data_IF_012138609147
#
_entry.id   IF_012138609147
#
_cell.length_a   1.000
_cell.length_b   1.000
_cell.length_c   1.000
_cell.angle_alpha   90.00
_cell.angle_beta   90.00
_cell.angle_gamma   90.00
#
_symmetry.space_group_name_H-M   'P 1'
#
loop_
_entity.id
_entity.type
_entity.pdbx_description
1 polymer ?
#
# COMPACT_ATOMS: atom_id res chain seq x y z
N UNK A 1 -18.70 0.69 -3.19
CA UNK A 1 -18.63 -0.73 -3.55
C UNK A 1 -17.18 -1.35 -4.34
N UNK A 2 -16.58 -2.20 -4.07
CA UNK A 2 -15.67 -2.59 -4.34
C UNK A 2 -15.67 -3.35 -5.45
N UNK A 3 -16.90 -3.37 -5.64
CA UNK A 3 -17.28 -4.10 -7.70
C UNK A 3 -16.03 -3.45 -8.50
N UNK A 4 -16.05 -1.88 -8.92
CA UNK A 4 -15.15 -1.63 -9.87
C UNK A 4 -13.82 -2.05 -9.95
N UNK A 5 -13.26 -1.83 -8.25
CA UNK A 5 -12.10 -2.38 -8.37
C UNK A 5 -11.49 -3.66 -8.74
N UNK A 6 -12.78 -4.45 -7.94
CA UNK A 6 -12.58 -5.88 -8.19
C UNK A 6 -12.54 -6.22 -9.94
N UNK A 7 -13.57 -5.53 -10.74
CA UNK A 7 -13.62 -5.51 -11.97
C UNK A 7 -12.52 -5.30 -12.75
N UNK A 8 -11.92 -4.04 -12.72
CA UNK A 8 -10.43 -3.68 -13.06
C UNK A 8 -9.42 -4.69 -12.68
N UNK A 9 -9.53 -5.29 -12.04
CA UNK A 9 -8.67 -5.76 -11.46
C UNK A 9 -8.69 -7.53 -12.18
N UNK A 10 -9.83 -8.04 -12.25
CA UNK A 10 -10.07 -9.01 -12.58
C UNK A 10 -9.90 -9.29 -13.97
N UNK A 11 -10.27 -7.99 -15.00
CA UNK A 11 -9.90 -7.46 -16.59
C UNK A 11 -8.62 -7.71 -16.68
N UNK A 12 -7.77 -7.04 -15.88
CA UNK A 12 -6.45 -7.31 -15.62
C UNK A 12 -5.43 -8.35 -15.61
N UNK A 13 -6.12 -8.81 -14.56
CA UNK A 13 -5.84 -10.64 -14.61
C UNK A 13 -5.55 -11.53 -15.97
N UNK A 14 -7.17 -11.41 -16.28
CA UNK A 14 -7.41 -11.92 -17.42
C UNK A 14 -6.49 -11.46 -18.68
N UNK A 15 -5.91 -10.30 -18.80
CA UNK A 15 -4.90 -9.78 -19.93
C UNK A 15 -3.32 -10.12 -19.54
N UNK A 16 -3.54 -11.14 -18.48
CA UNK A 16 -2.03 -11.76 -17.55
C UNK A 16 -0.86 -10.21 -16.88
N UNK A 17 -1.82 -10.02 -17.06
CA UNK A 17 -1.06 -8.32 -15.84
C UNK A 17 -0.91 -8.36 -14.20
N UNK A 18 -1.49 -9.48 -14.27
CA UNK A 18 -1.74 -10.06 -12.50
C UNK A 18 -1.56 -11.55 -12.20
N UNK A 19 -1.54 -12.15 -11.40
CA UNK A 19 -0.93 -11.80 -9.92
C UNK A 19 0.00 -13.01 -9.87
N UNK A 20 1.07 -12.92 -9.36
CA UNK A 20 2.24 -14.09 -8.90
C UNK A 20 2.05 -14.08 -7.42
N UNK A 21 3.35 -14.96 -7.02
CA UNK A 21 3.13 -15.49 -5.24
C UNK A 21 3.51 -14.49 -4.62
N UNK A 22 3.38 -13.30 -4.31
CA UNK A 22 4.39 -12.41 -3.33
C UNK A 22 3.07 -11.55 -3.41
N UNK A 23 3.21 -10.71 -2.41
CA UNK A 23 2.72 -9.41 -1.75
C UNK A 23 3.55 -8.40 -1.08
N UNK A 24 3.26 -7.17 -1.35
CA UNK A 24 3.94 -5.65 -0.60
C UNK A 24 2.73 -5.30 -0.35
N UNK A 25 2.77 -5.09 1.06
CA UNK A 25 2.07 -4.19 2.31
C UNK A 25 2.72 -2.57 2.56
N UNK A 26 1.93 -1.93 2.75
CA UNK A 26 2.19 -0.69 2.44
C UNK A 26 0.91 0.58 3.03
N UNK A 27 1.31 1.50 4.05
CA UNK A 27 0.41 2.49 3.89
C UNK A 27 0.32 3.83 3.93
N UNK A 28 -0.47 4.36 3.30
CA UNK A 28 -0.01 5.77 3.79
C UNK A 28 -0.93 6.39 4.37
N UNK A 29 -0.53 7.83 5.16
CA UNK A 29 -1.48 8.89 5.75
C UNK A 29 -2.13 9.41 4.79
N UNK A 30 -3.54 9.90 4.43
CA UNK A 30 -4.51 10.82 3.74
C UNK A 30 -5.10 11.95 5.00
N UNK A 31 -4.31 13.39 4.77
CA UNK A 31 -4.90 14.08 5.37
C UNK A 31 -6.51 14.67 5.39
N UNK A 32 -7.02 14.76 6.53
CA UNK A 32 -8.54 15.45 6.39
C UNK A 32 -8.81 16.83 7.00
N UNK A 33 -9.98 17.25 6.73
CA UNK A 33 -9.47 18.97 7.57
C UNK A 33 -10.00 18.89 8.78
N UNK A 34 -9.04 19.37 9.82
CA UNK A 34 -9.34 19.49 10.98
C UNK A 34 -10.37 21.04 11.56
N UNK A 35 -10.84 21.23 10.44
CA UNK A 35 -11.83 22.47 10.51
C UNK A 35 -13.07 22.00 11.19
N UNK A 36 -13.48 23.02 12.78
CA UNK A 36 -14.47 22.90 13.35
C UNK A 36 -15.50 23.22 12.95
N UNK A 37 -15.65 24.54 11.58
CA UNK A 37 -15.93 25.73 11.20
C UNK A 37 -17.05 25.33 10.53
N UNK A 38 -18.39 24.28 11.37
CA UNK A 38 -19.42 23.98 10.69
C UNK A 38 -20.78 23.58 11.45
N UNK A 39 -21.56 24.25 10.85
CA UNK A 39 -23.26 23.66 12.00
C UNK A 39 -22.76 23.14 13.34
N UNK A 40 -22.12 22.26 13.11
CA UNK A 40 -21.64 21.40 14.45
C UNK A 40 -20.95 21.54 15.47
N UNK A 41 -20.07 22.00 14.69
CA UNK A 41 -18.57 22.92 15.65
C UNK A 41 -17.60 21.38 15.66
N UNK A 42 -17.59 20.67 14.92
CA UNK A 42 -17.18 19.52 15.17
C UNK A 42 -16.22 19.06 13.90
N UNK A 43 -15.17 18.21 14.45
CA UNK A 43 -14.36 17.64 13.03
C UNK A 43 -15.33 15.93 12.82
N UNK A 44 -14.47 15.52 11.70
CA UNK A 44 -15.23 14.42 11.38
C UNK A 44 -14.63 13.25 12.19
N UNK A 45 -16.05 12.59 13.08
CA UNK A 45 -15.58 11.75 14.22
C UNK A 45 -14.86 10.46 13.87
N UNK A 46 -14.92 9.74 12.44
CA UNK A 46 -14.27 9.06 12.18
C UNK A 46 -13.01 9.49 11.74
N UNK A 47 -12.26 10.41 11.74
CA UNK A 47 -10.71 10.25 11.47
C UNK A 47 -9.83 11.02 12.69
N UNK A 48 -8.68 10.61 12.88
CA UNK A 48 -7.91 10.50 13.95
C UNK A 48 -6.74 11.33 13.69
N UNK A 49 -6.19 11.47 14.56
CA UNK A 49 -4.50 12.17 14.78
C UNK A 49 -3.95 10.84 15.06
N UNK A 50 -2.50 11.11 13.97
CA UNK A 50 -1.41 9.91 14.27
C UNK A 50 0.02 10.81 14.31
N UNK A 51 0.62 10.31 14.79
CA UNK A 51 2.26 11.08 14.99
C UNK A 51 2.96 10.37 14.10
N UNK A 52 3.81 10.79 12.79
CA UNK A 52 4.68 10.38 11.97
C UNK A 52 5.76 11.44 11.91
N UNK A 53 7.06 10.71 12.27
CA UNK A 53 8.22 11.57 13.01
C UNK A 53 8.02 12.12 14.05
N UNK A 54 8.64 13.73 13.87
CA UNK A 54 8.01 14.46 14.74
C UNK A 54 6.51 15.32 14.45
N UNK A 55 5.67 14.98 13.65
CA UNK A 55 4.73 15.87 12.95
C UNK A 55 3.62 15.01 13.09
N UNK A 56 2.13 15.32 13.44
CA UNK A 56 1.04 15.25 14.11
C UNK A 56 0.46 15.41 12.46
N UNK A 57 -0.37 14.20 12.16
CA UNK A 57 -1.60 14.11 11.13
C UNK A 57 -2.88 14.12 11.43
N UNK A 58 -4.24 14.57 11.51
CA UNK A 58 -5.64 13.86 11.44
C UNK A 58 -5.97 13.55 10.07
N UNK A 59 -6.32 12.38 10.08
CA UNK A 59 -7.39 11.64 8.77
C UNK A 59 -7.60 10.19 9.00
N UNK A 60 -7.05 9.47 7.85
CA UNK A 60 -6.88 8.20 7.61
C UNK A 60 -5.91 7.67 7.06
N UNK A 61 -5.95 6.15 7.16
CA UNK A 61 -5.06 5.70 6.00
C UNK A 61 -5.13 4.78 5.20
N UNK A 62 -4.65 4.86 4.09
CA UNK A 62 -5.12 3.74 3.09
C UNK A 62 -3.79 2.74 2.94
N UNK A 63 -4.14 1.25 3.52
CA UNK A 63 -3.66 0.00 3.67
C UNK A 63 -3.66 -0.55 2.51
N UNK A 64 -2.40 -0.69 1.52
CA UNK A 64 -2.52 -1.91 0.13
C UNK A 64 -1.66 -2.52 0.05
N UNK A 65 -2.45 -3.49 -0.54
CA UNK A 65 -1.78 -5.24 -0.71
C UNK A 65 -1.27 -4.92 -2.71
N UNK A 66 0.12 -4.98 -2.79
CA UNK A 66 -0.01 -4.85 -4.47
C UNK A 66 1.42 -6.40 -4.51
N UNK A 67 1.23 -6.70 -5.84
CA UNK A 67 1.80 -7.55 -6.34
C UNK A 67 3.38 -7.43 -6.50
N UNK A 68 3.68 -8.47 -6.13
CA UNK A 68 5.66 -8.14 -5.88
C UNK A 68 5.84 -7.87 -7.44
N UNK A 69 5.09 -8.45 -8.59
CA UNK A 69 6.11 -8.47 -9.67
C UNK A 69 5.33 -7.72 -11.00
N UNK A 70 4.29 -7.41 -10.55
CA UNK A 70 4.07 -6.39 -11.12
C UNK A 70 3.53 -5.13 -10.90
N UNK A 71 3.15 -4.94 -9.93
CA UNK A 71 3.37 -3.45 -8.74
C UNK A 71 1.61 -3.01 -9.08
N UNK A 72 0.76 -3.98 -9.29
CA UNK A 72 -0.90 -3.83 -9.01
C UNK A 72 -1.57 -3.97 -8.11
N UNK A 73 -1.95 -3.00 -7.39
CA UNK A 73 -2.80 -2.87 -6.51
C UNK A 73 -4.03 -4.23 -6.20
N UNK A 74 -3.93 -4.70 -5.56
CA UNK A 74 -5.20 -5.91 -5.48
C UNK A 74 -5.95 -5.70 -4.17
N UNK A 75 -5.51 -5.32 -3.14
CA UNK A 75 -6.55 -5.26 -2.28
C UNK A 75 -6.19 -3.18 -1.32
N UNK A 76 -7.02 -3.08 -0.97
CA UNK A 76 -6.63 -1.64 -0.32
C UNK A 76 -8.03 -1.86 1.25
N UNK A 77 -7.74 -1.56 2.31
CA UNK A 77 -8.39 -1.13 3.39
C UNK A 77 -7.97 0.10 3.66
N UNK A 78 -9.09 1.05 4.28
CA UNK A 78 -8.75 2.27 4.71
C UNK A 78 -9.74 2.26 6.36
N UNK A 79 -8.75 3.11 7.17
CA UNK A 79 -8.65 2.87 8.57
C UNK A 79 -9.06 4.79 8.70
N UNK A 80 -9.11 5.17 10.21
CA UNK A 80 -8.26 6.16 11.02
C UNK A 80 -6.84 5.76 10.87
N UNK A 81 -6.20 7.35 10.84
CA UNK A 81 -4.97 7.10 10.86
C UNK A 81 -4.54 6.84 12.35
N UNK A 82 -4.57 6.74 13.69
CA UNK A 82 -4.16 6.07 14.38
C UNK A 82 -3.94 4.37 14.68
N UNK A 83 -5.07 3.74 13.46
CA UNK A 83 -5.19 2.32 13.74
C UNK A 83 -3.58 2.03 13.49
N UNK A 84 -3.02 0.82 13.62
CA UNK A 84 -1.39 0.55 13.75
C UNK A 84 -1.89 -0.74 11.97
N UNK A 85 -0.52 -0.26 11.15
CA UNK A 85 -0.84 -0.86 9.70
C UNK A 85 -0.57 -2.29 10.33
N UNK A 86 0.11 -2.58 11.13
CA UNK A 86 0.49 -4.19 11.05
C UNK A 86 -0.68 -5.02 11.59
N UNK A 87 -2.06 -4.25 12.19
CA UNK A 87 -2.96 -4.94 12.32
C UNK A 87 -4.04 -5.08 11.37
N UNK A 88 -3.94 -4.52 9.96
CA UNK A 88 -4.57 -4.85 8.72
C UNK A 88 -3.51 -5.59 8.07
N UNK A 89 -2.59 -5.64 8.42
CA UNK A 89 -1.79 -6.66 7.05
C UNK A 89 -2.56 -7.90 6.85
N UNK A 90 -3.29 -8.59 7.61
CA UNK A 90 -4.04 -9.74 7.29
C UNK A 90 -5.06 -9.72 6.18
N UNK A 91 -5.54 -8.52 6.11
CA UNK A 91 -7.02 -8.10 5.20
C UNK A 91 -6.51 -8.15 3.83
N UNK A 92 -5.38 -7.88 3.79
CA UNK A 92 -4.23 -6.94 2.31
C UNK A 92 -3.82 -8.08 1.43
N UNK A 93 -3.71 -9.30 2.15
CA UNK A 93 -3.50 -11.10 1.49
C UNK A 93 -4.48 -11.45 0.42
N UNK A 94 -4.53 -11.90 -0.55
CA UNK A 94 -5.34 -13.10 -0.92
C UNK A 94 -5.17 -14.43 -0.90
N UNK A 95 -4.13 -14.59 0.10
CA UNK A 95 -4.21 -15.96 0.62
C UNK A 95 -2.98 -17.04 -0.38
N UNK A 96 -2.61 -16.90 -1.21
CA UNK A 96 -1.98 -17.72 -2.27
C UNK A 96 -0.44 -17.16 -2.38
N UNK A 97 0.00 -16.25 -1.54
CA UNK A 97 1.68 -15.61 -1.40
C UNK A 97 2.28 -16.77 -0.75
N UNK A 98 3.42 -16.86 -1.38
CA UNK A 98 4.60 -17.21 -0.47
C UNK A 98 5.65 -15.96 0.14
N UNK A 99 5.41 -15.38 0.04
CA UNK A 99 6.16 -13.91 0.14
C UNK A 99 5.09 -12.46 0.44
N UNK A 100 5.71 -12.22 1.74
CA UNK A 100 5.22 -10.77 2.34
C UNK A 100 5.86 -9.52 2.36
N UNK A 101 6.10 -8.66 1.99
CA UNK A 101 7.17 -7.71 1.66
C UNK A 101 6.43 -6.60 2.47
N UNK A 102 7.12 -5.68 3.59
CA UNK A 102 6.77 -4.62 4.34
C UNK A 102 8.05 -3.92 4.88
N UNK A 103 7.47 -2.51 5.31
CA UNK A 103 8.68 -1.97 6.20
C UNK A 103 8.63 -2.04 7.30
N UNK A 104 9.60 -1.52 8.46
CA UNK A 104 9.88 -2.07 9.39
C UNK A 104 8.32 -1.38 10.56
N UNK A 105 7.53 -0.58 9.99
CA UNK A 105 6.03 -0.73 10.30
C UNK A 105 5.50 -1.90 10.70
N UNK A 106 5.77 -3.26 10.09
CA UNK A 106 5.42 -4.30 10.03
C UNK A 106 6.15 -5.67 10.80
N UNK A 107 7.14 -5.32 11.31
CA UNK A 107 8.21 -6.26 12.13
C UNK A 107 7.36 -6.82 13.06
N UNK A 108 7.04 -7.96 13.53
CA UNK A 108 6.38 -8.71 14.10
C UNK A 108 5.40 -9.52 13.36
N UNK A 109 5.16 -9.20 12.14
CA UNK A 109 3.69 -9.63 11.42
C UNK A 109 3.72 -11.04 11.41
N UNK A 110 4.56 -12.18 11.37
CA UNK A 110 5.06 -13.50 11.36
C UNK A 110 4.25 -13.45 12.78
N UNK A 111 4.28 -13.19 13.87
CA UNK A 111 3.74 -13.47 15.52
C UNK A 111 2.18 -13.28 15.40
N UNK A 112 1.80 -13.10 14.79
CA UNK A 112 0.33 -12.27 14.62
C UNK A 112 -0.42 -13.87 14.32
N UNK A 113 -1.81 -13.88 15.01
CA UNK A 113 -2.35 -15.24 14.81
C UNK A 113 -3.45 -14.76 13.77
N UNK A 114 -3.77 -13.70 13.50
CA UNK A 114 -3.95 -13.87 12.04
C UNK A 114 -3.52 -14.25 11.20
N UNK A 115 -1.91 -14.32 10.68
CA UNK A 115 -1.16 -14.58 10.14
C UNK A 115 -0.78 -15.83 10.00
N UNK A 116 -1.39 -16.82 11.04
CA UNK A 116 -1.17 -18.34 11.16
C UNK A 116 -1.73 -19.11 9.80
N UNK A 117 -1.03 -19.48 9.34
CA UNK A 117 -1.61 -20.03 7.86
C UNK A 117 -1.33 -21.76 7.23
N UNK A 118 -2.15 -22.33 6.55
CA UNK A 118 -1.57 -23.66 6.56
C UNK A 118 -0.41 -23.65 5.76
N UNK A 119 -0.06 -22.53 4.82
CA UNK A 119 1.05 -22.48 4.48
C UNK A 119 2.20 -21.58 4.68
N UNK A 120 3.55 -22.06 4.61
CA UNK A 120 4.79 -21.46 4.83
C UNK A 120 4.68 -20.28 4.54
N UNK A 121 4.69 -18.75 4.67
CA UNK A 121 5.24 -17.81 3.84
C UNK A 121 6.50 -17.09 4.65
N UNK A 122 7.18 -16.62 3.82
CA UNK A 122 8.49 -16.07 3.93
C UNK A 122 8.17 -14.30 3.97
N UNK A 123 8.72 -13.45 5.11
CA UNK A 123 8.03 -12.37 5.79
C UNK A 123 9.82 -11.32 5.13
N UNK A 124 9.31 -10.50 4.69
CA UNK A 124 10.36 -9.64 3.80
C UNK A 124 10.45 -8.27 4.43
N UNK A 125 10.35 -8.51 6.01
CA UNK A 125 10.09 -6.94 6.49
C UNK A 125 11.54 -6.19 6.28
N UNK A 126 11.21 -4.95 6.62
CA UNK A 126 12.54 -4.23 6.24
C UNK A 126 13.19 -3.76 7.95
N UNK A 127 14.33 -4.03 8.13
CA UNK A 127 14.79 -4.08 9.57
C UNK A 127 15.34 -2.43 9.63
N UNK A 128 15.14 -2.19 11.40
CA UNK A 128 15.74 -0.79 11.50
C UNK A 128 16.66 -0.37 11.28
N UNK A 129 17.22 0.84 10.85
CA UNK A 129 18.63 1.27 10.85
C UNK A 129 19.17 1.23 12.40
N UNK A 130 18.79 1.33 13.13
CA UNK A 130 19.47 1.20 14.95
C UNK A 130 20.07 -0.10 14.80
N UNK A 131 19.30 -1.12 14.54
CA UNK A 131 19.55 -2.58 14.58
C UNK A 131 20.75 -2.98 13.89
N UNK A 132 20.82 -2.43 12.50
CA UNK A 132 21.84 -2.94 11.36
C UNK A 132 22.91 -2.31 12.00
N UNK A 133 23.17 -0.78 12.55
CA UNK A 133 23.88 -0.12 13.63
C UNK A 133 25.01 -0.81 14.87
N UNK A 134 24.42 -2.04 15.47
CA UNK A 134 24.55 -2.92 16.35
C UNK A 134 25.47 -4.27 15.75
N UNK A 135 25.81 -4.28 14.53
CA UNK A 135 26.52 -5.49 13.83
C UNK A 135 27.96 -4.83 13.87
N UNK A 136 28.82 -5.16 14.68
CA UNK A 136 30.40 -5.23 14.71
C UNK A 136 31.03 -5.46 13.42
N UNK A 137 30.81 -6.53 13.29
CA UNK A 137 32.02 -7.12 12.09
C UNK A 137 31.18 -5.36 10.59
N UNK A 138 32.25 -5.47 9.76
CA UNK A 138 32.28 -4.90 8.83
C UNK A 138 31.42 -5.66 7.61
N UNK A 139 31.59 -7.19 7.47
CA UNK A 139 31.67 -7.61 6.32
C UNK A 139 30.14 -8.27 6.63
N UNK A 140 29.54 -8.48 7.98
CA UNK A 140 27.94 -8.67 7.81
C UNK A 140 27.29 -7.26 7.69
N UNK A 141 27.74 -6.22 8.43
CA UNK A 141 26.98 -5.05 8.27
C UNK A 141 26.93 -5.10 6.85
N UNK A 142 27.77 -5.11 5.76
CA UNK A 142 27.88 -4.85 4.33
C UNK A 142 26.59 -5.94 3.77
N UNK A 143 26.86 -7.23 4.11
CA UNK A 143 25.95 -8.02 3.92
C UNK A 143 24.21 -7.86 3.91
N UNK A 144 24.14 -7.51 5.30
CA UNK A 144 22.57 -7.02 5.73
C UNK A 144 22.63 -5.53 4.96
N UNK A 145 23.13 -5.14 4.63
CA UNK A 145 22.94 -3.70 4.49
C UNK A 145 22.37 -3.88 2.55
N UNK A 146 23.38 -5.10 2.05
CA UNK A 146 23.22 -5.38 0.60
C UNK A 146 21.26 -5.89 0.51
N UNK A 147 21.30 -6.50 1.90
CA UNK A 147 20.22 -7.35 2.25
C UNK A 147 18.57 -6.13 1.88
N UNK A 148 18.87 -5.77 3.28
CA UNK A 148 18.11 -4.42 3.14
C UNK A 148 17.73 -3.85 2.06
N UNK A 149 18.79 -3.08 1.14
CA UNK A 149 18.34 -2.68 -0.01
C UNK A 149 17.93 -3.24 -0.90
N UNK A 150 18.53 -4.75 -1.24
CA UNK A 150 17.16 -5.50 -2.14
C UNK A 150 15.69 -5.36 -1.20
N UNK A 151 15.40 -5.65 -0.27
CA UNK A 151 13.97 -5.83 0.19
C UNK A 151 13.91 -4.32 0.05
N UNK A 152 14.21 -2.85 -0.06
CA UNK A 152 13.90 -2.06 -0.68
C UNK A 152 13.79 -1.60 -1.53
N UNK A 153 14.40 -2.17 -2.88
CA UNK A 153 13.92 -2.36 -4.49
C UNK A 153 12.45 -2.86 -4.84
N UNK A 154 12.54 -3.94 -3.97
CA UNK A 154 10.80 -4.40 -4.02
C UNK A 154 10.10 -3.62 -3.60
N UNK A 155 10.26 -2.63 -2.66
CA UNK A 155 8.99 -2.21 -1.61
C UNK A 155 9.00 -0.75 -2.81
N UNK A 156 9.70 -0.41 -3.50
CA UNK A 156 9.72 0.86 -4.52
C UNK A 156 8.74 0.81 -5.16
N UNK A 157 8.56 -0.84 -5.52
CA UNK A 157 7.07 -0.67 -7.13
C UNK A 157 6.02 -0.28 -5.53
N UNK A 158 5.75 -0.91 -4.72
CA UNK A 158 4.44 -0.04 -3.46
C UNK A 158 4.16 1.90 -4.13
N UNK A 159 5.41 2.65 -4.19
CA UNK A 159 5.13 4.05 -4.36
C UNK A 159 4.59 3.87 -5.45
N UNK A 160 4.62 3.58 -6.47
CA UNK A 160 4.34 3.83 -8.17
C UNK A 160 2.79 3.89 -8.26
N UNK A 161 1.50 3.48 -7.38
CA UNK A 161 0.34 3.83 -6.99
C UNK A 161 0.00 4.40 -5.95
N UNK A 162 0.86 5.11 -5.34
CA UNK A 162 0.73 6.38 -4.11
C UNK A 162 1.19 7.54 -5.23
N UNK A 163 2.23 7.38 -6.00
CA UNK A 163 2.32 8.48 -6.70
C UNK A 163 1.19 8.76 -7.85
N UNK A 164 0.80 8.20 -8.28
CA UNK A 164 -0.37 8.48 -9.33
C UNK A 164 -1.31 8.86 -8.63
N UNK A 165 -1.60 8.86 -7.49
CA UNK A 165 -2.58 8.79 -7.00
C UNK A 165 -2.54 10.38 -6.39
N UNK A 166 -1.44 10.67 -5.89
CA UNK A 166 -1.01 11.97 -5.10
C UNK A 166 -0.73 13.35 -6.60
N UNK A 167 0.00 12.28 -7.63
CA UNK A 167 0.67 13.47 -8.51
C UNK A 167 -0.39 13.56 -9.73
N UNK A 168 -0.03 12.30 -10.38
CA UNK A 168 -1.42 12.22 -11.25
C UNK A 168 -2.80 12.70 -11.56
N UNK A 169 -3.45 12.38 -10.22
CA UNK A 169 -5.10 12.47 -9.88
C UNK A 169 -4.99 13.53 -9.10
N UNK A 170 -3.62 14.27 -8.55
CA UNK A 170 -4.07 15.50 -7.20
C UNK A 170 -4.91 15.15 -6.38
N UNK A 171 -5.01 14.23 -5.85
CA UNK A 171 -5.25 13.72 -4.59
C UNK A 171 -4.84 13.70 -3.39
N UNK A 172 -4.60 15.04 -2.61
CA UNK A 172 -3.65 15.37 -1.56
C UNK A 172 -4.21 15.16 -0.16
N UNK A 173 -5.81 15.31 0.08
CA UNK A 173 -6.63 15.24 1.22
C UNK A 173 -7.83 14.49 1.11
N UNK A 174 -8.76 14.25 2.06
CA UNK A 174 -10.04 13.16 2.03
C UNK A 174 -10.76 14.53 1.19
N UNK A 175 -11.66 14.29 0.21
CA UNK A 175 -12.99 14.97 0.04
C UNK A 175 -14.34 14.79 1.09
N UNK A 176 -14.38 13.66 1.22
CA UNK A 176 -15.99 13.24 2.08
C UNK A 176 -15.77 13.17 3.58
N UNK A 177 -16.70 13.24 4.18
CA UNK A 177 -17.26 12.50 5.65
C UNK A 177 -17.32 11.40 5.98
N UNK A 178 -16.32 10.73 6.45
CA UNK A 178 -17.24 9.63 6.93
C UNK A 178 -15.77 8.29 6.30
N UNK A 179 -15.29 7.22 7.14
CA UNK A 179 -14.44 6.58 6.27
C UNK A 179 -15.22 5.44 4.79
N UNK A 180 -16.61 5.42 4.91
CA UNK A 180 -17.03 4.89 3.98
C UNK A 180 -17.02 5.53 2.97
N UNK A 181 -17.21 6.59 2.69
CA UNK A 181 -17.29 7.14 1.37
C UNK A 181 -15.94 8.01 0.99
N UNK A 182 -14.93 7.84 1.91
CA UNK A 182 -13.65 8.08 1.53
C UNK A 182 -12.93 6.48 0.58
N UNK A 183 -13.25 5.74 1.67
CA UNK A 183 -12.97 3.76 1.32
C UNK A 183 -13.47 3.93 -0.08
N UNK A 184 -15.09 4.21 -0.54
CA UNK A 184 -14.98 3.97 -1.85
C UNK A 184 -14.44 4.76 -2.99
N UNK A 185 -13.96 6.24 -2.20
CA UNK A 185 -13.17 6.93 -3.35
C UNK A 185 -11.86 6.22 -3.78
N UNK A 186 -11.27 5.71 -2.51
CA UNK A 186 -10.09 5.21 -2.58
C UNK A 186 -9.90 4.15 -3.63
N UNK A 187 -10.61 3.13 -3.79
CA UNK A 187 -10.92 1.97 -4.03
C UNK A 187 -10.92 2.41 -5.58
N UNK A 188 -11.90 3.46 -6.28
CA UNK A 188 -12.11 4.13 -7.47
C UNK A 188 -10.41 4.36 -8.04
N UNK A 189 -10.01 5.28 -7.11
CA UNK A 189 -8.33 5.82 -7.45
C UNK A 189 -7.50 4.76 -7.54
N UNK A 190 -7.27 3.75 -6.77
CA UNK A 190 -6.77 2.58 -7.14
C UNK A 190 -6.98 1.89 -8.10
N UNK A 191 -8.24 1.57 -8.88
CA UNK A 191 -8.66 1.01 -9.98
C UNK A 191 -8.27 1.53 -10.80
N UNK A 192 -8.33 2.88 -11.13
CA UNK A 192 -7.45 4.22 -12.36
C UNK A 192 -6.35 4.03 -12.30
N UNK A 193 -5.42 3.62 -10.95
CA UNK A 193 -4.32 4.07 -10.65
C UNK A 193 -3.78 2.14 -11.18
N UNK A 194 -4.26 1.46 -11.36
CA UNK A 194 -3.99 0.10 -11.71
C UNK A 194 -3.92 0.50 -13.62
N UNK A 195 -5.10 0.91 -13.96
CA UNK A 195 -5.58 1.01 -15.45
C UNK A 195 -4.23 1.83 -16.21
N UNK A 196 -4.07 3.24 -15.36
CA UNK A 196 -2.85 4.30 -15.74
C UNK A 196 -1.02 3.42 -15.72
N UNK A 197 -1.04 2.55 -15.06
CA UNK A 197 0.25 1.97 -14.97
C UNK A 197 0.56 1.07 -15.54
N UNK A 198 -0.60 0.30 -16.33
CA UNK A 198 -0.89 -0.96 -16.97
C UNK A 198 -0.79 -0.19 -18.11
N UNK A 199 -1.14 1.44 -18.46
CA UNK A 199 -1.67 2.03 -19.89
C UNK A 199 -0.79 1.84 -21.53
N UNK A 200 0.29 1.31 -21.18
CA UNK A 200 1.00 1.18 -21.92
C UNK A 200 1.23 -0.57 -22.69
N UNK A 201 0.50 -1.20 -21.68
CA UNK A 201 0.40 -2.94 -21.95
C UNK A 201 -0.99 -2.81 -22.56
N UNK A 202 -1.98 -1.96 -22.42
CA UNK A 202 -3.23 -2.12 -22.69
C UNK A 202 -3.96 -1.40 -24.03
N UNK A 203 -2.61 -0.14 -24.44
CA UNK A 203 -2.86 0.41 -25.78
C UNK A 203 -2.44 -0.39 -26.57
N UNK A 204 -2.94 -0.94 -27.83
CA UNK A 204 -2.61 -1.10 -28.89
C UNK A 204 -1.24 0.05 -29.66
N UNK A 205 -0.54 -1.32 -29.72
CA UNK A 205 0.76 -0.59 -30.78
C UNK A 205 0.62 0.61 -31.37
N UNK A 206 0.56 1.93 -31.21
CA UNK A 206 0.45 3.33 -32.57
C UNK A 206 1.20 2.86 -33.47
N UNK A 207 0.49 2.00 -34.59
CA UNK A 207 0.60 2.29 -35.61
C UNK A 207 2.39 1.72 -36.24
N UNK A 208 2.08 0.56 -36.82
CA UNK A 208 3.09 0.45 -37.81
C UNK A 208 2.53 1.43 -38.38
N UNK A 209 4.05 2.25 -38.45
CA UNK A 209 4.36 3.32 -40.03
C UNK A 209 4.72 2.33 -41.35
N UNK A 210 3.53 2.00 -41.95
CA UNK A 210 4.46 1.85 -43.35
C UNK A 210 4.89 3.07 -43.78
N UNK A 211 6.45 2.89 -43.99
CA UNK A 211 7.31 3.52 -44.69
C UNK A 211 7.08 3.16 -46.37
#
# INVERSE_FOLDING_TARGET
DPKLFNRVNAHLSRKGQSLRGGTIVDATIIAAPSSTKNKQGERDPQMHQTKKGNQYYFGMKAHIGVDDESGLVHHVECTAANVADITQAHKLLHGKEDTVCGDSGYTGLEKREEMKRKRKLRYLIAEKPSKLKQIKNKRELKLAKRWEHTKASLRAKVEHPFRVIKRQFGYAKVRYRGLAKNTAQMLTLFALSNLWLKRKALMPAAGKVCL
#
